data_IF_255197950810
#
_entry.id   IF_255197950810
#
_cell.length_a   1.000
_cell.length_b   1.000
_cell.length_c   1.000
_cell.angle_alpha   90.00
_cell.angle_beta   90.00
_cell.angle_gamma   90.00
#
_symmetry.space_group_name_H-M   'P 1'
#
loop_
_entity.id
_entity.type
_entity.pdbx_description
1 polymer ?
#
# COMPACT_ATOMS: atom_id res chain seq x y z
N UNK A 1 18.90 14.79 -0.57
CA UNK A 1 19.00 15.79 0.11
C UNK A 1 18.13 16.88 0.68
N UNK A 2 17.05 17.28 -0.16
CA UNK A 2 15.94 18.31 0.56
C UNK A 2 15.19 17.12 1.50
N UNK A 3 14.97 16.25 1.30
CA UNK A 3 13.69 15.62 2.26
C UNK A 3 14.28 15.22 3.41
N UNK A 4 15.42 15.12 4.16
CA UNK A 4 15.84 14.97 5.74
C UNK A 4 15.90 16.25 6.22
N UNK A 5 16.17 17.25 5.40
CA UNK A 5 15.79 18.43 6.29
C UNK A 5 14.28 19.12 5.91
N UNK A 6 13.52 18.43 5.22
CA UNK A 6 12.16 18.93 5.92
C UNK A 6 11.50 18.17 6.60
N UNK A 7 12.13 16.86 6.98
CA UNK A 7 11.47 15.99 8.19
C UNK A 7 11.85 16.83 9.65
N UNK A 8 12.84 17.04 9.34
CA UNK A 8 13.46 17.40 11.46
C UNK A 8 12.58 19.20 11.42
N UNK A 9 12.60 19.62 10.43
CA UNK A 9 12.15 21.30 10.41
C UNK A 9 10.34 20.92 10.78
N UNK A 10 9.84 20.05 10.74
CA UNK A 10 8.30 19.84 10.96
C UNK A 10 8.12 19.39 12.36
N UNK A 11 8.71 18.40 12.99
CA UNK A 11 9.45 18.06 14.16
C UNK A 11 9.28 18.93 15.19
N UNK A 12 10.30 20.03 15.00
CA UNK A 12 10.61 20.90 16.03
C UNK A 12 9.78 21.97 16.44
N UNK A 13 8.51 22.46 15.02
CA UNK A 13 7.43 23.06 15.58
C UNK A 13 6.44 22.54 16.28
N UNK A 14 6.33 21.88 16.29
CA UNK A 14 4.82 20.94 17.32
C UNK A 14 5.28 20.65 18.98
N UNK A 15 6.63 20.49 19.30
CA UNK A 15 7.21 20.14 20.66
C UNK A 15 6.42 22.05 21.15
N UNK A 16 6.04 23.16 20.72
CA UNK A 16 5.71 24.03 21.61
C UNK A 16 4.85 23.68 21.83
N UNK A 17 3.47 23.23 21.32
CA UNK A 17 2.01 23.18 21.19
C UNK A 17 1.85 22.25 22.09
N UNK A 18 2.05 20.76 23.14
CA UNK A 18 1.94 19.73 23.87
C UNK A 18 2.64 20.32 25.28
N UNK A 19 1.84 21.51 25.60
CA UNK A 19 2.09 21.61 26.96
C UNK A 19 1.16 22.21 27.95
N UNK A 20 -0.08 21.89 27.15
CA UNK A 20 -1.25 22.48 28.03
C UNK A 20 -2.49 21.34 27.94
N UNK A 21 -2.62 19.88 27.93
CA UNK A 21 -3.84 18.83 28.00
C UNK A 21 -2.86 17.78 28.84
N UNK A 22 -3.15 17.86 30.29
CA UNK A 22 -3.36 16.57 31.01
C UNK A 22 -3.57 16.58 32.20
N UNK A 23 -5.00 15.91 32.49
CA UNK A 23 -5.18 15.69 33.52
C UNK A 23 -6.64 14.68 33.41
N UNK A 24 -6.81 13.64 34.08
CA UNK A 24 -7.85 13.34 34.98
C UNK A 24 -8.15 11.48 33.51
N UNK A 25 -8.52 10.33 34.26
CA UNK A 25 -9.11 10.30 35.12
C UNK A 25 -8.61 8.56 35.80
N UNK A 26 -9.07 7.82 37.07
CA UNK A 26 -8.82 6.96 37.32
C UNK A 26 -9.89 6.08 37.78
N UNK A 27 -10.31 4.84 37.82
CA UNK A 27 -10.68 4.02 38.54
C UNK A 27 -11.29 2.01 38.09
N UNK A 28 -10.44 1.36 38.84
CA UNK A 28 -11.23 0.54 39.26
C UNK A 28 -12.71 -0.16 39.59
N UNK A 29 -12.64 -1.66 39.71
CA UNK A 29 -12.28 -2.55 39.95
C UNK A 29 -12.63 -3.98 41.00
N UNK A 30 -12.10 -5.86 40.59
CA UNK A 30 -12.96 -6.75 40.95
C UNK A 30 -14.57 -6.72 40.65
N UNK A 31 -14.88 -8.87 40.50
CA UNK A 31 -14.30 -9.61 40.77
C UNK A 31 -15.45 -10.60 41.44
N UNK A 32 -15.41 -11.89 40.80
CA UNK A 32 -16.41 -13.07 41.52
C UNK A 32 -16.71 -14.56 40.97
N UNK A 33 -16.31 -15.00 41.98
CA UNK A 33 -15.66 -16.49 41.41
C UNK A 33 -17.60 -17.41 42.12
N UNK A 34 -17.37 -18.98 41.15
CA UNK A 34 -18.26 -19.40 41.34
C UNK A 34 -18.51 -21.22 40.55
N UNK A 35 -18.43 -22.25 41.07
CA UNK A 35 -18.43 -23.69 41.06
C UNK A 35 -18.77 -24.98 42.16
N UNK A 36 -19.33 -25.73 41.63
CA UNK A 36 -19.33 -26.69 40.32
C UNK A 36 -20.66 -27.52 40.51
N UNK A 37 -20.64 -28.32 39.41
CA UNK A 37 -20.89 -30.06 39.73
C UNK A 37 -20.40 -31.06 38.07
N UNK A 38 -20.84 -31.69 38.00
CA UNK A 38 -19.53 -32.86 37.48
C UNK A 38 -20.54 -33.83 36.07
N UNK A 39 -20.24 -34.24 35.31
CA UNK A 39 -20.39 -34.61 33.90
C UNK A 39 -19.89 -35.00 33.14
N UNK A 40 -18.99 -36.34 33.77
CA UNK A 40 -18.18 -37.03 32.83
C UNK A 40 -18.80 -37.98 31.49
N UNK A 41 -18.06 -37.23 30.14
CA UNK A 41 -18.36 -37.64 29.18
C UNK A 41 -16.81 -36.73 28.11
N UNK A 42 -16.50 -37.90 27.71
CA UNK A 42 -14.82 -37.97 26.84
C UNK A 42 -14.77 -36.71 25.78
N UNK A 43 -13.82 -35.95 26.40
CA UNK A 43 -13.74 -34.74 25.77
C UNK A 43 -12.57 -35.30 24.47
N UNK A 44 -12.98 -34.35 23.31
CA UNK A 44 -11.91 -35.07 22.01
C UNK A 44 -10.63 -34.39 22.69
N UNK A 45 -9.69 -34.39 21.81
CA UNK A 45 -8.00 -33.88 22.16
C UNK A 45 -8.60 -32.38 21.95
N UNK A 46 -7.84 -31.90 23.21
CA UNK A 46 -7.68 -30.26 23.35
C UNK A 46 -6.59 -29.82 21.80
N UNK A 47 -7.31 -29.64 20.55
CA UNK A 47 -6.42 -28.59 20.23
C UNK A 47 -6.44 -27.20 20.89
N UNK A 48 -5.23 -27.38 21.93
CA UNK A 48 -4.95 -25.62 22.38
C UNK A 48 -4.68 -24.74 20.91
N UNK A 49 -5.89 -23.94 20.85
CA UNK A 49 -5.53 -22.92 20.16
C UNK A 49 -4.71 -22.37 20.68
N UNK A 50 -3.52 -22.32 20.14
CA UNK A 50 -2.10 -21.45 20.44
C UNK A 50 -2.46 -20.12 20.27
N UNK A 51 -2.48 -18.97 21.46
CA UNK A 51 -2.85 -17.47 21.66
C UNK A 51 -2.01 -16.96 20.53
N UNK A 52 -3.46 -16.13 19.52
CA UNK A 52 -2.75 -15.82 18.54
C UNK A 52 -1.55 -14.31 19.01
N UNK A 53 -0.71 -15.27 18.01
CA UNK A 53 0.50 -14.27 18.23
C UNK A 53 0.43 -12.73 18.25
N UNK A 54 -0.69 -12.29 17.27
CA UNK A 54 -1.06 -10.58 17.47
C UNK A 54 -2.71 -10.59 18.51
N UNK A 55 -3.23 -9.81 19.14
CA UNK A 55 -4.29 -9.92 20.11
C UNK A 55 -5.19 -9.51 19.09
N UNK A 56 -6.78 -9.87 19.16
CA UNK A 56 -7.13 -9.76 18.11
C UNK A 56 -7.82 -7.98 18.68
N UNK A 57 -7.29 -7.82 19.73
CA UNK A 57 -7.79 -6.72 20.27
C UNK A 57 -7.09 -5.35 20.01
N UNK A 58 -5.84 -5.46 19.27
CA UNK A 58 -4.93 -4.83 18.32
C UNK A 58 -5.34 -4.73 17.09
N UNK A 59 -5.26 -6.02 16.83
CA UNK A 59 -6.18 -6.01 14.91
C UNK A 59 -7.37 -5.41 15.12
N UNK A 60 -8.48 -5.55 16.01
CA UNK A 60 -9.69 -4.26 16.04
C UNK A 60 -9.26 -3.13 16.57
N UNK A 61 -8.66 -2.77 17.23
CA UNK A 61 -8.39 -0.64 17.02
C UNK A 61 -7.53 -0.77 15.95
N UNK A 62 -6.43 -1.42 15.29
CA UNK A 62 -6.43 -0.85 13.76
C UNK A 62 -6.95 -1.00 12.89
N UNK A 63 -7.47 -1.57 12.35
CA UNK A 63 -8.75 -1.99 11.59
C UNK A 63 -9.74 -1.10 11.88
N UNK A 64 -10.50 -0.68 12.58
CA UNK A 64 -11.26 0.23 13.13
C UNK A 64 -10.82 1.88 12.40
N UNK A 65 -9.66 2.36 12.29
CA UNK A 65 -8.75 3.57 11.94
C UNK A 65 -8.91 3.52 10.13
N UNK A 66 -8.17 2.15 9.67
CA UNK A 66 -7.95 1.58 8.49
C UNK A 66 -9.01 1.88 7.58
N UNK A 67 -10.13 1.88 8.05
CA UNK A 67 -11.57 2.01 7.41
C UNK A 67 -12.05 3.92 7.92
N UNK A 68 -11.61 4.53 8.14
CA UNK A 68 -11.33 6.16 8.19
C UNK A 68 -10.64 6.70 7.49
N UNK A 69 -10.10 7.77 7.84
CA UNK A 69 -8.93 8.56 7.02
C UNK A 69 -8.00 8.24 6.88
N UNK A 70 -7.32 7.73 5.95
CA UNK A 70 -5.72 6.99 5.98
C UNK A 70 -4.54 7.88 6.08
N UNK A 71 -4.87 9.28 6.56
CA UNK A 71 -4.19 10.24 6.58
C UNK A 71 -3.68 10.00 7.90
N UNK A 72 -4.38 9.78 9.07
CA UNK A 72 -4.45 9.81 10.24
C UNK A 72 -3.35 8.90 10.67
N UNK A 73 -3.47 7.33 10.09
CA UNK A 73 -2.75 6.18 10.30
C UNK A 73 -1.17 6.38 11.45
N UNK A 74 -0.78 8.01 11.04
CA UNK A 74 0.63 8.04 11.65
C UNK A 74 -0.10 8.45 13.22
N UNK A 75 -0.74 9.09 12.96
CA UNK A 75 -1.24 9.95 14.48
C UNK A 75 -1.67 9.31 15.52
N UNK A 76 -2.91 8.05 15.15
CA UNK A 76 -2.90 6.77 15.94
C UNK A 76 -1.31 6.03 16.05
N UNK A 77 -0.94 5.62 15.20
CA UNK A 77 0.37 4.88 15.89
C UNK A 77 1.08 5.70 16.81
N UNK A 78 1.83 7.03 16.28
CA UNK A 78 2.71 7.35 16.94
C UNK A 78 2.55 7.29 18.52
N UNK A 79 1.31 7.88 19.55
CA UNK A 79 1.69 7.04 20.66
C UNK A 79 1.21 5.79 21.20
N UNK A 80 1.24 4.58 20.03
CA UNK A 80 2.00 3.29 20.40
C UNK A 80 3.35 2.84 20.84
N UNK A 81 3.85 3.88 19.54
CA UNK A 81 5.40 3.93 19.56
C UNK A 81 5.72 3.54 20.60
N UNK A 82 7.35 2.03 20.71
CA UNK A 82 7.85 1.87 21.98
C UNK A 82 9.26 1.68 21.74
N UNK A 83 9.62 2.07 20.47
CA UNK A 83 11.32 1.99 19.90
C UNK A 83 11.91 3.46 20.14
N UNK A 84 12.60 3.33 20.04
CA UNK A 84 14.56 4.62 19.98
C UNK A 84 15.22 4.03 18.82
N UNK A 85 15.52 5.47 18.22
CA UNK A 85 15.95 5.76 17.01
C UNK A 85 17.45 5.70 17.95
N UNK A 86 18.52 5.32 17.73
CA UNK A 86 19.52 5.50 18.27
C UNK A 86 20.66 6.23 16.84
N UNK A 87 21.27 7.30 17.60
CA UNK A 87 22.37 7.73 17.31
C UNK A 87 23.80 7.30 16.78
N UNK A 88 24.47 7.13 15.49
CA UNK A 88 25.34 6.63 14.97
C UNK A 88 26.78 6.73 15.88
N UNK A 89 27.03 7.51 16.58
CA UNK A 89 27.87 7.48 17.82
C UNK A 89 27.72 6.43 19.05
N UNK A 90 26.48 6.30 19.16
CA UNK A 90 25.91 4.87 20.08
C UNK A 90 25.79 4.05 20.01
N UNK A 91 25.71 4.01 18.51
CA UNK A 91 26.15 2.32 17.80
C UNK A 91 27.29 1.93 17.55
N UNK A 92 28.11 2.66 17.91
CA UNK A 92 29.88 2.65 17.25
C UNK A 92 30.23 2.09 19.45
N UNK A 93 29.69 2.72 20.25
CA UNK A 93 30.09 2.90 21.28
C UNK A 93 29.58 0.84 21.53
N UNK A 94 28.54 0.39 21.54
CA UNK A 94 27.90 -0.64 21.33
C UNK A 94 28.65 -2.01 20.48
N UNK A 95 29.09 -1.74 19.42
CA UNK A 95 29.64 -2.05 18.52
C UNK A 95 31.33 -2.54 19.07
N UNK A 96 31.95 -1.62 19.49
CA UNK A 96 33.13 -1.93 19.97
C UNK A 96 33.56 -2.82 20.80
N UNK A 97 32.34 -3.55 21.92
CA UNK A 97 32.47 -4.91 22.54
C UNK A 97 31.80 -5.67 21.99
N UNK A 98 30.95 -5.30 20.59
CA UNK A 98 30.09 -6.32 19.94
C UNK A 98 30.25 -6.93 18.50
N UNK A 99 30.97 -8.31 18.34
CA UNK A 99 31.13 -8.54 16.91
C UNK A 99 30.34 -8.01 16.02
N UNK A 100 29.01 -8.72 15.96
CA UNK A 100 28.07 -9.04 15.34
C UNK A 100 27.59 -7.75 14.89
N UNK A 101 27.72 -6.89 15.98
CA UNK A 101 26.81 -4.88 15.64
C UNK A 101 28.16 -4.64 14.80
N UNK A 102 29.29 -4.67 15.00
CA UNK A 102 30.61 -4.42 14.48
C UNK A 102 30.91 -4.45 12.85
N UNK A 103 30.40 -6.10 12.42
CA UNK A 103 30.12 -6.44 11.00
C UNK A 103 29.18 -5.76 10.50
N UNK A 104 27.91 -5.82 10.82
CA UNK A 104 27.13 -4.73 10.52
C UNK A 104 27.71 -3.61 10.09
N UNK A 105 28.03 -2.60 11.05
CA UNK A 105 28.36 -1.08 11.03
C UNK A 105 29.86 -1.33 9.81
N UNK A 106 30.41 -2.37 9.88
CA UNK A 106 31.72 -2.22 8.67
C UNK A 106 31.30 -2.79 7.37
N UNK A 107 29.88 -3.19 6.97
CA UNK A 107 29.04 -3.65 5.80
C UNK A 107 28.34 -2.50 5.16
N UNK A 108 27.52 -2.10 5.97
CA UNK A 108 26.84 -0.70 6.01
C UNK A 108 27.94 0.40 5.74
N UNK A 109 28.91 0.33 6.25
CA UNK A 109 29.88 1.22 5.85
C UNK A 109 30.75 1.37 4.16
N UNK A 110 30.86 -0.24 4.07
CA UNK A 110 31.39 -0.35 2.59
C UNK A 110 30.78 -0.08 1.64
N UNK A 111 28.82 -0.05 1.93
CA UNK A 111 28.02 0.30 0.50
C UNK A 111 27.55 1.61 0.94
N UNK A 112 26.83 1.79 1.61
CA UNK A 112 26.14 3.21 2.16
C UNK A 112 26.48 4.19 2.54
N UNK A 113 27.84 4.49 3.15
CA UNK A 113 28.36 5.08 3.83
C UNK A 113 27.72 4.86 5.58
N UNK A 114 27.61 4.38 5.95
CA UNK A 114 27.13 3.72 7.53
C UNK A 114 25.94 4.23 7.55
N UNK A 115 24.91 4.20 6.53
CA UNK A 115 23.44 4.66 7.16
C UNK A 115 22.75 3.19 6.81
N UNK A 116 22.19 3.08 7.93
CA UNK A 116 21.05 2.50 8.23
C UNK A 116 20.07 3.19 9.63
N UNK A 117 18.77 2.41 9.33
CA UNK A 117 17.86 2.94 10.98
C UNK A 117 18.19 2.26 12.13
N UNK A 118 18.66 2.39 13.29
CA UNK A 118 18.76 1.22 14.13
C UNK A 118 18.32 1.84 15.76
N UNK A 119 17.20 1.06 15.72
CA UNK A 119 16.13 0.95 17.08
C UNK A 119 16.57 0.36 17.97
N UNK A 120 16.44 0.67 19.16
CA UNK A 120 16.73 0.07 20.52
C UNK A 120 15.11 -0.26 21.09
N UNK A 121 14.69 -1.38 21.21
CA UNK A 121 13.77 -1.98 21.87
C UNK A 121 13.51 -3.06 22.36
N UNK A 122 13.07 -4.05 23.27
CA UNK A 122 12.46 -5.20 23.77
C UNK A 122 11.94 -5.91 22.83
N UNK A 123 12.42 -6.54 21.44
CA UNK A 123 11.58 -6.68 20.64
C UNK A 123 10.90 -8.15 20.69
N UNK A 124 11.48 -8.89 21.30
CA UNK A 124 11.57 -10.14 21.44
C UNK A 124 10.79 -10.28 22.41
N UNK A 125 10.20 -9.46 23.90
CA UNK A 125 9.41 -9.51 24.98
C UNK A 125 10.57 -10.31 26.23
N UNK A 126 11.23 -10.70 26.15
CA UNK A 126 12.06 -10.97 27.37
C UNK A 126 12.50 -10.03 28.66
N UNK A 127 12.61 -8.84 28.09
CA UNK A 127 12.26 -7.85 29.43
C UNK A 127 14.06 -7.16 29.01
N UNK A 128 14.87 -7.76 28.12
CA UNK A 128 15.71 -6.53 27.91
C UNK A 128 15.88 -6.43 26.27
N UNK A 129 16.29 -5.27 26.31
CA UNK A 129 16.53 -4.42 25.06
C UNK A 129 17.29 -5.18 24.20
N UNK A 130 16.79 -5.57 22.90
CA UNK A 130 17.32 -5.89 21.52
C UNK A 130 17.70 -4.39 20.61
N UNK A 131 18.50 -4.75 19.95
CA UNK A 131 18.87 -3.77 18.34
C UNK A 131 18.32 -4.42 16.85
N UNK A 132 17.65 -3.05 16.40
CA UNK A 132 16.78 -3.85 15.51
C UNK A 132 17.31 -2.81 14.54
N UNK A 133 18.04 -3.19 13.10
CA UNK A 133 18.60 -2.74 12.30
C UNK A 133 17.52 -2.91 10.94
N UNK A 134 17.15 -1.82 10.08
CA UNK A 134 17.47 -1.59 8.68
C UNK A 134 18.67 -0.91 7.79
N UNK A 135 18.92 -2.04 7.31
CA UNK A 135 20.14 -1.66 6.09
C UNK A 135 19.29 -1.32 4.83
N UNK A 136 19.74 -0.09 4.26
CA UNK A 136 19.72 0.08 2.64
C UNK A 136 20.65 -0.83 2.01
N UNK A 137 19.64 -1.44 1.02
CA UNK A 137 20.49 -1.80 0.07
C UNK A 137 20.75 -1.36 -1.08
N UNK A 138 19.88 0.11 -1.24
CA UNK A 138 19.90 0.85 -2.04
C UNK A 138 18.92 0.31 -3.77
N UNK A 139 19.88 0.86 -4.77
CA UNK A 139 19.18 0.22 -6.35
C UNK A 139 18.32 1.36 -6.33
N UNK A 140 16.91 0.90 -7.48
CA UNK A 140 15.64 1.98 -7.81
C UNK A 140 14.30 0.62 -6.74
N UNK A 141 14.78 0.23 -5.97
CA UNK A 141 13.70 -0.90 -6.19
C UNK A 141 13.23 -0.42 -4.22
N UNK A 142 14.59 -0.01 -3.46
CA UNK A 142 14.74 0.28 -2.07
C UNK A 142 14.88 -1.39 -1.34
N UNK A 143 15.48 -2.31 -1.77
CA UNK A 143 15.25 -3.21 -0.86
C UNK A 143 16.42 -2.99 0.27
N UNK A 144 15.96 -3.54 1.20
CA UNK A 144 16.15 -3.44 3.09
C UNK A 144 16.46 -4.84 3.15
N UNK A 145 17.90 -4.72 4.07
CA UNK A 145 18.32 -6.18 4.98
C UNK A 145 17.26 -5.85 6.54
N UNK A 146 16.39 -6.60 7.18
CA UNK A 146 16.46 -6.14 8.33
C UNK A 146 17.10 -7.54 9.48
N UNK A 147 17.80 -6.87 10.66
CA UNK A 147 18.28 -7.96 11.69
C UNK A 147 18.13 -7.16 12.95
N UNK A 148 18.22 -8.49 13.53
CA UNK A 148 17.81 -8.21 15.30
C UNK A 148 19.00 -8.94 15.61
N UNK A 149 19.68 -8.15 16.34
CA UNK A 149 20.75 -8.46 17.17
C UNK A 149 20.30 -8.39 18.63
N UNK A 150 20.26 -9.56 19.78
CA UNK A 150 19.21 -9.72 21.02
C UNK A 150 20.05 -9.64 21.98
N UNK A 151 19.56 -8.64 22.74
CA UNK A 151 20.03 -8.62 23.86
C UNK A 151 20.42 -9.92 24.87
N UNK A 152 21.48 -9.29 25.60
CA UNK A 152 21.74 -10.59 26.68
C UNK A 152 22.21 -9.84 28.39
N UNK A 153 22.18 -10.41 29.56
CA UNK A 153 21.81 -10.29 30.82
C UNK A 153 23.48 -9.62 30.99
N UNK A 154 24.39 -9.87 30.28
CA UNK A 154 25.69 -9.55 30.55
C UNK A 154 25.97 -8.23 29.67
N UNK A 155 25.37 -8.07 28.97
CA UNK A 155 25.21 -6.26 28.17
C UNK A 155 25.69 -6.66 26.67
N UNK A 156 25.47 -8.00 26.41
CA UNK A 156 26.32 -8.50 24.69
C UNK A 156 24.90 -8.68 24.08
N UNK A 157 25.19 -8.44 22.40
CA UNK A 157 24.21 -8.48 21.71
C UNK A 157 25.13 -9.70 20.58
N UNK A 158 23.92 -10.29 20.21
CA UNK A 158 24.44 -11.38 19.24
C UNK A 158 23.26 -11.34 18.24
N UNK A 159 23.62 -10.84 16.51
CA UNK A 159 22.63 -11.49 15.65
C UNK A 159 21.81 -12.82 15.88
N UNK A 160 20.88 -12.98 15.82
CA UNK A 160 19.58 -14.14 16.14
C UNK A 160 18.79 -14.00 14.72
N UNK A 161 18.37 -13.09 14.23
CA UNK A 161 17.59 -13.08 12.53
C UNK A 161 18.37 -12.36 12.29
N UNK A 162 17.63 -12.13 10.82
CA UNK A 162 17.98 -11.33 9.44
C UNK A 162 16.89 -11.89 8.32
N UNK A 163 16.56 -11.06 7.70
CA UNK A 163 15.45 -11.45 6.11
C UNK A 163 15.87 -10.17 5.59
N UNK A 164 15.50 -10.17 3.92
CA UNK A 164 15.51 -9.29 3.28
C UNK A 164 13.76 -9.16 2.44
N UNK A 165 13.60 -7.54 2.58
CA UNK A 165 12.22 -6.96 2.30
C UNK A 165 12.55 -5.85 1.00
N UNK A 166 11.30 -5.01 0.92
CA UNK A 166 10.98 -3.58 0.36
C UNK A 166 11.20 -3.26 1.22
N UNK A 167 11.40 -1.28 0.83
CA UNK A 167 11.73 -0.74 2.23
C UNK A 167 10.21 0.05 2.48
N UNK A 168 9.52 -0.37 3.41
CA UNK A 168 8.64 0.20 4.18
C UNK A 168 8.56 1.14 5.14
N UNK A 169 7.66 1.95 5.50
CA UNK A 169 7.70 3.00 6.89
C UNK A 169 7.61 2.19 8.02
N UNK A 170 8.22 1.65 9.21
CA UNK A 170 7.85 0.90 9.91
C UNK A 170 8.10 1.69 11.53
N UNK A 171 7.68 0.92 12.76
CA UNK A 171 8.45 1.46 14.10
C UNK A 171 7.63 0.29 15.54
N UNK A 172 8.18 -0.55 16.42
CA UNK A 172 7.71 -0.56 16.85
C UNK A 172 6.80 -0.59 18.26
N UNK A 173 5.45 -1.08 18.00
CA UNK A 173 4.63 -0.61 18.87
C UNK A 173 4.03 -1.25 19.97
N UNK A 174 3.53 -0.20 21.10
CA UNK A 174 3.37 -1.31 22.50
C UNK A 174 2.05 -1.47 22.44
N UNK A 175 1.47 -2.98 22.88
CA UNK A 175 0.34 -3.03 23.14
C UNK A 175 0.15 -3.97 24.33
N UNK A 176 -0.23 -3.38 25.29
CA UNK A 176 -0.52 -4.13 26.82
C UNK A 176 0.66 -4.81 27.41
N UNK A 177 1.94 -4.20 26.88
CA UNK A 177 3.41 -4.59 27.83
C UNK A 177 3.74 -5.70 26.74
N UNK A 178 3.71 -6.05 25.55
CA UNK A 178 4.03 -6.36 24.40
C UNK A 178 4.16 -5.37 23.22
N UNK A 179 5.81 -5.27 22.74
CA UNK A 179 6.17 -5.10 21.51
C UNK A 179 5.79 -5.74 20.23
N UNK A 180 5.33 -5.05 19.50
CA UNK A 180 5.20 -5.60 17.81
C UNK A 180 6.02 -4.78 17.10
N UNK A 181 6.37 -5.36 16.00
CA UNK A 181 6.95 -4.56 14.79
C UNK A 181 5.92 -4.07 13.99
N UNK A 182 5.60 -3.39 13.58
CA UNK A 182 4.37 -2.50 12.48
C UNK A 182 5.20 -1.93 11.38
N UNK A 183 4.21 -2.56 10.29
CA UNK A 183 4.90 -2.01 9.26
C UNK A 183 4.15 -1.37 7.93
N UNK A 184 3.91 -0.06 7.52
CA UNK A 184 2.98 0.42 6.79
C UNK A 184 2.87 -0.50 5.07
N UNK A 185 2.56 -1.13 4.96
CA UNK A 185 2.27 -1.91 3.76
C UNK A 185 1.55 -0.68 2.18
N UNK A 186 2.03 -0.97 1.46
CA UNK A 186 1.88 -0.19 0.09
C UNK A 186 1.24 -1.48 -1.07
N UNK A 187 0.48 -1.06 -2.15
CA UNK A 187 0.63 -1.45 -3.38
C UNK A 187 1.78 -1.15 -4.29
N UNK A 188 2.23 -1.79 -4.84
CA UNK A 188 3.42 -1.60 -5.53
C UNK A 188 3.05 -0.54 -6.82
N UNK A 189 2.15 -1.15 -7.42
CA UNK A 189 1.64 -0.58 -8.70
C UNK A 189 1.38 0.96 -9.00
N UNK A 190 0.48 1.06 -7.80
CA UNK A 190 -0.07 2.23 -7.61
C UNK A 190 0.89 3.11 -6.64
N UNK A 191 1.95 2.70 -6.04
CA UNK A 191 2.41 3.13 -4.60
C UNK A 191 1.25 3.65 -3.45
N UNK A 192 -0.01 3.37 -3.21
CA UNK A 192 -0.45 3.56 -2.43
C UNK A 192 -0.61 2.27 -0.68
N UNK A 193 -1.27 3.05 0.00
CA UNK A 193 -1.09 2.77 1.44
C UNK A 193 -2.35 1.96 1.32
N UNK A 194 -2.18 0.58 1.07
CA UNK A 194 -2.91 -0.69 1.41
C UNK A 194 -2.99 -1.78 2.45
N UNK A 195 -2.55 -1.15 3.83
CA UNK A 195 -2.65 -1.76 5.34
C UNK A 195 -1.52 -1.46 5.91
N UNK A 196 -1.47 -2.80 6.99
CA UNK A 196 -0.47 -2.80 7.58
C UNK A 196 -0.26 -4.02 8.43
N UNK A 197 1.19 -4.73 8.33
CA UNK A 197 1.35 -5.71 8.58
C UNK A 197 1.93 -5.23 10.77
N UNK A 198 1.42 -6.35 11.35
CA UNK A 198 1.83 -6.84 12.34
C UNK A 198 2.63 -7.58 13.20
N UNK A 199 4.06 -7.60 13.10
CA UNK A 199 4.71 -9.21 13.35
C UNK A 199 5.30 -9.49 14.73
N UNK A 200 5.45 -10.48 15.11
CA UNK A 200 5.94 -11.02 16.38
C UNK A 200 7.56 -10.94 16.70
N UNK A 201 7.82 -11.26 17.35
CA UNK A 201 9.34 -12.01 17.68
C UNK A 201 9.36 -12.59 19.22
N UNK A 202 10.15 -13.74 19.23
CA UNK A 202 10.29 -14.14 20.49
C UNK A 202 11.55 -14.71 20.35
N UNK A 203 12.37 -15.02 21.64
CA UNK A 203 13.69 -15.61 21.64
C UNK A 203 14.49 -15.23 20.54
N UNK A 204 14.10 -13.57 20.28
CA UNK A 204 15.34 -13.20 19.23
C UNK A 204 14.74 -13.78 17.80
N UNK A 205 13.61 -14.33 17.52
CA UNK A 205 13.24 -14.41 16.01
C UNK A 205 11.95 -14.25 15.74
N UNK A 206 11.50 -13.94 14.58
CA UNK A 206 10.79 -13.68 14.05
C UNK A 206 9.71 -14.96 14.26
N UNK A 207 8.46 -15.11 14.76
CA UNK A 207 7.05 -15.95 15.20
C UNK A 207 6.39 -15.77 14.15
N UNK A 208 6.53 -14.90 13.41
CA UNK A 208 4.89 -14.41 11.99
C UNK A 208 4.24 -13.17 12.48
N UNK A 209 3.22 -13.24 12.17
CA UNK A 209 2.79 -11.69 12.50
C UNK A 209 0.76 -12.00 11.63
N UNK A 210 0.51 -11.05 11.33
CA UNK A 210 -0.77 -10.87 10.30
C UNK A 210 -0.75 -9.23 9.92
N UNK A 211 -1.04 -9.70 8.15
CA UNK A 211 -1.42 -8.60 7.86
C UNK A 211 -2.72 -8.11 7.64
N UNK A 212 -2.95 -7.04 7.93
CA UNK A 212 -4.54 -6.09 8.33
C UNK A 212 -4.31 -5.12 6.40
N UNK A 213 -4.93 -5.82 6.04
CA UNK A 213 -5.37 -5.61 3.96
C UNK A 213 -6.29 -4.57 3.89
N UNK A 214 -6.18 -3.27 3.25
CA UNK A 214 -7.52 -3.32 3.13
C UNK A 214 -7.57 -3.51 1.25
N UNK A 215 -9.05 -4.26 1.61
CA UNK A 215 -9.74 -4.43 0.48
C UNK A 215 -10.93 -4.07 -0.20
N UNK A 216 -10.93 -4.26 -1.45
CA UNK A 216 -12.06 -3.91 -1.95
C UNK A 216 -13.71 -5.04 -1.51
N UNK A 217 -14.78 -4.18 -1.09
CA UNK A 217 -15.52 -4.99 -0.65
C UNK A 217 -16.49 -5.65 -1.99
N UNK A 218 -16.54 -6.76 -2.33
CA UNK A 218 -17.09 -7.62 -3.15
C UNK A 218 -18.82 -7.47 -3.70
N UNK A 219 -19.33 -7.99 -4.85
CA UNK A 219 -20.87 -6.98 -5.42
C UNK A 219 -21.07 -5.70 -5.42
N UNK A 220 -22.16 -5.38 -6.38
CA UNK A 220 -22.48 -4.59 -6.93
C UNK A 220 -22.97 -3.54 -6.16
N UNK A 221 -23.81 -3.76 -4.55
CA UNK A 221 -23.97 -3.34 -3.81
C UNK A 221 -22.98 -2.28 -3.09
N UNK A 222 -21.90 -2.80 -3.13
CA UNK A 222 -20.34 -2.32 -2.53
C UNK A 222 -19.90 -0.73 -3.35
N UNK A 223 -20.77 -0.72 -4.51
CA UNK A 223 -20.19 0.63 -5.12
C UNK A 223 -21.33 1.57 -4.78
N UNK A 224 -20.68 3.02 -5.06
CA UNK A 224 -21.48 3.90 -5.38
C UNK A 224 -21.12 4.56 -7.15
N UNK A 225 -21.84 4.49 -8.00
CA UNK A 225 -21.46 4.79 -9.44
C UNK A 225 -22.06 6.42 -9.95
N UNK A 226 -21.66 7.20 -10.47
CA UNK A 226 -22.31 8.52 -10.84
C UNK A 226 -21.54 8.80 -12.03
N UNK A 227 -22.56 9.40 -13.35
CA UNK A 227 -23.03 9.04 -14.17
C UNK A 227 -22.71 10.47 -14.52
N UNK A 228 -22.05 11.71 -15.20
CA UNK A 228 -22.27 13.16 -15.68
C UNK A 228 -21.91 13.20 -16.87
N UNK A 229 -22.87 14.47 -17.95
CA UNK A 229 -22.33 14.77 -19.12
C UNK A 229 -21.85 16.31 -19.08
N UNK A 230 -20.63 16.42 -20.05
CA UNK A 230 -19.89 17.58 -20.12
C UNK A 230 -20.69 18.63 -20.77
N UNK A 231 -21.52 17.88 -22.33
CA UNK A 231 -22.16 18.59 -22.73
C UNK A 231 -23.75 18.04 -23.05
N UNK A 232 -24.40 17.97 -22.01
CA UNK A 232 -25.85 17.82 -21.23
C UNK A 232 -26.19 16.56 -22.00
N UNK A 233 -27.42 15.91 -22.21
CA UNK A 233 -28.38 14.88 -22.62
C UNK A 233 -28.08 14.40 -23.56
N UNK A 234 -27.24 15.01 -24.80
CA UNK A 234 -27.42 14.43 -25.48
C UNK A 234 -26.64 12.69 -25.96
N UNK A 235 -25.87 12.49 -24.97
CA UNK A 235 -24.86 11.64 -25.11
C UNK A 235 -25.47 10.40 -23.65
N UNK A 236 -27.07 10.28 -23.62
CA UNK A 236 -27.65 10.04 -21.95
C UNK A 236 -27.60 8.30 -22.92
N UNK A 237 -27.77 7.88 -24.03
CA UNK A 237 -26.93 6.77 -24.43
C UNK A 237 -25.65 5.71 -23.87
N UNK A 238 -25.07 6.42 -23.66
CA UNK A 238 -24.12 6.06 -23.31
C UNK A 238 -23.52 5.56 -21.66
N UNK A 239 -24.44 6.01 -20.85
CA UNK A 239 -24.58 5.71 -19.50
C UNK A 239 -24.95 4.16 -18.99
N UNK A 240 -25.32 3.56 -19.97
CA UNK A 240 -25.93 2.36 -19.21
C UNK A 240 -24.84 0.84 -19.13
N UNK A 241 -23.98 1.30 -20.32
CA UNK A 241 -22.42 0.60 -21.35
C UNK A 241 -21.77 0.97 -19.95
N UNK A 242 -21.74 1.92 -19.60
CA UNK A 242 -20.09 2.85 -18.82
C UNK A 242 -20.77 2.39 -17.11
N UNK A 243 -22.01 2.69 -16.73
CA UNK A 243 -22.11 1.68 -15.39
C UNK A 243 -22.26 0.60 -15.32
N UNK A 244 -22.92 -0.22 -16.45
CA UNK A 244 -22.57 -1.78 -16.48
C UNK A 244 -21.30 -1.90 -16.75
N UNK A 245 -20.17 -1.51 -17.25
CA UNK A 245 -19.18 -1.87 -16.87
C UNK A 245 -18.51 -1.42 -15.64
N UNK A 246 -18.65 0.05 -15.14
CA UNK A 246 -18.00 0.10 -13.62
C UNK A 246 -18.62 -0.45 -12.65
N UNK A 247 -19.92 -1.26 -12.44
CA UNK A 247 -20.18 -2.27 -11.30
C UNK A 247 -19.52 -3.88 -11.76
N UNK A 248 -18.92 -4.01 -12.75
CA UNK A 248 -17.87 -5.15 -12.74
C UNK A 248 -16.30 -5.35 -13.01
N UNK A 249 -16.29 -3.95 -13.28
CA UNK A 249 -14.84 -3.94 -13.36
C UNK A 249 -13.68 -4.25 -12.07
N UNK A 250 -12.77 -4.94 -12.10
CA UNK A 250 -12.34 -4.94 -10.96
C UNK A 250 -10.75 -4.34 -11.15
N UNK A 251 -10.25 -3.65 -10.07
CA UNK A 251 -9.09 -2.87 -10.14
C UNK A 251 -7.64 -3.64 -10.69
N UNK A 252 -6.92 -3.50 -11.66
CA UNK A 252 -5.84 -4.05 -11.80
C UNK A 252 -6.14 -5.37 -12.76
N UNK A 253 -7.64 -5.28 -13.19
CA UNK A 253 -8.47 -6.58 -14.46
C UNK A 253 -7.79 -6.00 -15.54
N UNK A 254 -7.56 -6.61 -16.22
CA UNK A 254 -7.46 -6.31 -18.16
C UNK A 254 -8.37 -6.08 -18.68
N UNK A 255 -8.69 -4.76 -19.38
CA UNK A 255 -9.39 -4.05 -20.00
C UNK A 255 -9.06 -4.76 -21.31
N UNK A 256 -10.72 -5.37 -22.14
CA UNK A 256 -10.49 -6.09 -23.06
C UNK A 256 -10.77 -4.85 -24.50
N UNK A 257 -10.42 -5.22 -25.69
CA UNK A 257 -10.41 -4.13 -26.44
C UNK A 257 -12.15 -4.07 -26.86
N UNK A 258 -12.43 -2.68 -27.19
CA UNK A 258 -13.50 -2.16 -27.71
C UNK A 258 -14.45 -2.42 -28.81
N UNK A 259 -15.37 -2.03 -29.03
CA UNK A 259 -16.29 -3.06 -30.05
C UNK A 259 -16.21 -2.43 -31.43
N UNK A 260 -15.67 -0.90 -31.76
CA UNK A 260 -14.53 -0.37 -32.91
C UNK A 260 -13.02 -1.11 -33.20
N UNK A 261 -12.49 -1.81 -32.21
CA UNK A 261 -11.29 -2.50 -32.09
C UNK A 261 -11.06 -3.65 -33.17
N UNK A 262 -10.61 -3.57 -33.92
CA UNK A 262 -9.64 -5.11 -34.34
C UNK A 262 -8.20 -5.47 -34.38
N UNK A 263 -8.29 -6.71 -33.44
CA UNK A 263 -7.08 -6.71 -32.46
C UNK A 263 -5.91 -7.76 -33.57
N UNK A 264 -4.84 -7.13 -33.49
CA UNK A 264 -4.12 -7.79 -34.65
C UNK A 264 -3.32 -9.60 -34.18
N UNK A 265 -3.25 -10.92 -34.12
CA UNK A 265 -3.25 -11.55 -33.45
C UNK A 265 -2.24 -11.78 -33.59
N UNK A 266 -0.85 -11.78 -33.79
CA UNK A 266 0.20 -11.69 -33.60
C UNK A 266 1.40 -10.32 -32.79
N UNK A 267 -0.04 -9.79 -32.53
CA UNK A 267 0.78 -8.46 -31.83
C UNK A 267 -0.25 -8.07 -30.66
N UNK A 268 -0.31 -8.37 -29.53
CA UNK A 268 -1.29 -8.16 -28.47
C UNK A 268 -1.77 -7.11 -27.93
N UNK A 269 -1.02 -6.19 -28.15
CA UNK A 269 -0.69 -4.61 -27.91
C UNK A 269 -1.27 -3.44 -29.00
N UNK A 270 -1.83 -4.28 -30.17
CA UNK A 270 -2.09 -3.45 -31.17
C UNK A 270 -3.11 -3.58 -31.50
N UNK A 271 -3.71 -2.18 -31.96
CA UNK A 271 -5.33 -1.97 -32.21
C UNK A 271 -5.37 -1.00 -33.64
N UNK A 272 -6.56 -1.73 -34.42
CA UNK A 272 -7.28 -0.76 -35.75
C UNK A 272 -8.55 -0.51 -35.59
N UNK A 273 -8.77 0.80 -35.40
CA UNK A 273 -10.00 1.34 -35.84
C UNK A 273 -9.80 3.08 -36.30
N UNK A 274 -11.46 3.40 -36.69
CA UNK A 274 -10.90 4.79 -37.31
C UNK A 274 -11.22 5.71 -35.80
N UNK A 275 -10.09 5.51 -35.07
CA UNK A 275 -10.14 6.54 -34.05
C UNK A 275 -10.88 7.82 -33.42
N UNK A 276 -10.38 8.63 -34.54
CA UNK A 276 -10.42 10.02 -35.01
C UNK A 276 -11.71 10.42 -35.64
N UNK A 277 -12.75 9.44 -35.98
CA UNK A 277 -13.74 9.33 -36.65
C UNK A 277 -13.93 10.63 -38.27
N UNK A 278 -12.48 9.78 -39.09
CA UNK A 278 -12.48 10.81 -40.18
C UNK A 278 -12.57 9.88 -41.34
N UNK A 279 -13.63 8.45 -41.36
CA UNK A 279 -13.71 7.61 -41.99
C UNK A 279 -12.18 6.63 -42.47
N UNK A 280 -11.05 6.89 -42.21
CA UNK A 280 -10.41 5.99 -42.84
C UNK A 280 -9.69 5.33 -41.47
N UNK A 281 -8.69 4.26 -41.27
CA UNK A 281 -8.34 3.44 -39.98
C UNK A 281 -7.21 3.72 -39.77
N UNK A 282 -6.91 3.84 -38.56
CA UNK A 282 -5.44 4.08 -37.64
C UNK A 282 -4.71 3.03 -37.24
N UNK A 283 -3.61 2.33 -36.84
CA UNK A 283 -2.79 1.99 -36.51
C UNK A 283 -2.38 2.32 -34.90
N UNK A 284 -2.48 1.84 -33.59
CA UNK A 284 -1.83 2.10 -32.51
C UNK A 284 -1.80 1.39 -32.02
N UNK A 285 -0.68 1.17 -30.67
CA UNK A 285 -0.42 0.08 -29.72
C UNK A 285 -0.98 0.87 -28.31
N UNK A 286 -1.75 -0.39 -27.37
CA UNK A 286 -2.18 -0.14 -25.95
C UNK A 286 -1.91 -0.75 -25.21
N UNK A 287 -1.03 -0.38 -24.54
CA UNK A 287 -0.50 -1.20 -23.15
C UNK A 287 -0.10 -0.67 -21.66
N UNK A 288 -0.27 -1.33 -20.79
CA UNK A 288 0.14 -0.73 -19.27
C UNK A 288 1.53 -0.87 -19.19
N UNK A 289 2.57 -0.11 -19.34
CA UNK A 289 3.98 0.38 -18.60
C UNK A 289 3.81 -0.10 -17.51
N UNK A 290 4.29 -1.26 -16.87
CA UNK A 290 4.73 -1.74 -15.65
C UNK A 290 5.76 -1.03 -14.66
N UNK A 291 5.47 -0.72 -13.93
CA UNK A 291 6.83 -0.09 -13.16
C UNK A 291 7.76 -1.12 -12.26
N UNK A 292 9.16 -0.85 -12.64
CA UNK A 292 9.72 -2.22 -12.04
C UNK A 292 11.02 -1.05 -10.98
N UNK A 293 10.47 0.01 -10.21
CA UNK A 293 10.49 0.83 -9.67
C UNK A 293 9.77 1.66 -8.22
N UNK A 294 10.86 1.66 -7.25
CA UNK A 294 10.32 2.38 -6.21
C UNK A 294 9.05 3.87 -6.32
N UNK A 295 9.81 4.99 -7.48
CA UNK A 295 9.60 5.95 -8.05
C UNK A 295 8.46 6.36 -9.14
N UNK A 296 7.90 5.42 -9.72
CA UNK A 296 6.98 5.45 -10.71
C UNK A 296 5.65 4.50 -10.32
N UNK A 297 4.49 4.65 -10.77
CA UNK A 297 3.60 3.69 -11.00
C UNK A 297 3.76 3.12 -12.65
N UNK A 298 2.72 2.02 -12.52
CA UNK A 298 2.04 1.42 -13.51
C UNK A 298 1.47 2.85 -14.40
N UNK A 299 1.37 2.56 -15.55
CA UNK A 299 0.61 3.63 -16.58
C UNK A 299 0.51 3.40 -17.95
N UNK A 300 -0.62 3.82 -18.58
CA UNK A 300 -0.90 3.77 -20.02
C UNK A 300 0.04 4.12 -20.85
N UNK A 301 0.57 3.72 -22.01
CA UNK A 301 1.35 3.71 -22.69
C UNK A 301 0.49 3.52 -24.33
N UNK A 302 0.59 4.67 -24.89
CA UNK A 302 0.19 4.87 -26.44
C UNK A 302 0.85 5.26 -27.21
N UNK A 303 1.10 4.60 -28.38
CA UNK A 303 2.00 4.72 -29.46
C UNK A 303 0.87 4.82 -30.79
N UNK A 304 1.32 5.42 -31.67
CA UNK A 304 0.63 5.24 -33.04
C UNK A 304 1.61 5.60 -34.08
N UNK A 305 1.02 5.37 -35.23
CA UNK A 305 2.08 5.41 -36.98
C UNK A 305 1.85 7.31 -37.04
N UNK A 306 0.84 7.87 -36.75
CA UNK A 306 0.73 9.11 -36.50
C UNK A 306 1.23 9.94 -35.29
N UNK A 307 1.93 10.78 -35.80
CA UNK A 307 2.64 11.29 -34.19
C UNK A 307 1.25 12.47 -33.68
N UNK A 308 0.41 12.84 -34.85
CA UNK A 308 -0.71 13.93 -34.15
C UNK A 308 -1.94 13.36 -33.70
N UNK A 309 -1.86 12.40 -33.88
CA UNK A 309 -3.29 10.87 -33.33
C UNK A 309 -2.16 10.98 -32.00
N UNK A 310 -0.74 10.50 -32.02
CA UNK A 310 -0.64 10.21 -30.60
C UNK A 310 -0.49 11.31 -29.65
N UNK A 311 0.25 12.44 -30.03
CA UNK A 311 0.15 14.07 -29.34
C UNK A 311 -1.69 14.50 -28.84
N UNK A 312 -2.60 13.96 -29.62
CA UNK A 312 -3.44 14.73 -29.21
C UNK A 312 -4.44 13.27 -28.15
N UNK A 313 -3.86 12.18 -27.99
CA UNK A 313 -3.85 10.71 -27.16
C UNK A 313 -3.35 11.73 -25.39
N UNK A 314 -1.98 12.36 -25.90
CA UNK A 314 -1.82 12.13 -24.40
C UNK A 314 -1.84 13.90 -24.03
N UNK A 315 -2.54 14.50 -24.72
CA UNK A 315 -3.50 15.79 -24.37
C UNK A 315 -4.29 15.59 -23.88
N UNK A 316 -5.12 14.79 -23.57
CA UNK A 316 -6.44 14.25 -23.28
C UNK A 316 -6.20 13.43 -21.57
N UNK A 317 -4.88 12.46 -21.79
CA UNK A 317 -4.72 11.83 -20.91
C UNK A 317 -3.84 12.82 -20.03
N UNK A 318 -3.10 13.94 -20.43
CA UNK A 318 -2.40 14.56 -19.51
C UNK A 318 -3.26 16.14 -18.94
N UNK A 319 -4.59 16.22 -19.10
CA UNK A 319 -5.60 17.21 -19.14
C UNK A 319 -5.56 17.72 -17.77
N UNK A 320 -5.11 19.04 -17.11
CA UNK A 320 -4.66 19.41 -15.74
C UNK A 320 -5.99 18.90 -14.83
N UNK A 321 -6.65 18.99 -15.07
CA UNK A 321 -8.35 18.97 -14.05
C UNK A 321 -8.52 17.38 -14.02
N UNK A 322 -8.03 16.25 -14.61
CA UNK A 322 -7.94 15.49 -14.45
C UNK A 322 -6.97 14.62 -13.03
N UNK A 323 -7.73 13.47 -12.29
CA UNK A 323 -7.39 12.89 -11.25
C UNK A 323 -6.97 11.50 -11.54
N UNK A 324 -6.01 10.67 -10.47
CA UNK A 324 -6.15 9.48 -10.80
C UNK A 324 -4.72 9.04 -11.67
N UNK A 325 -4.52 8.04 -12.07
CA UNK A 325 -3.35 7.27 -12.66
C UNK A 325 -4.40 6.50 -14.00
N UNK A 326 -3.72 6.65 -15.45
CA UNK A 326 -4.66 6.90 -16.51
C UNK A 326 -4.10 5.05 -16.61
N UNK A 327 -4.72 4.13 -16.46
CA UNK A 327 -4.62 2.07 -16.79
C UNK A 327 -4.88 2.06 -18.00
N UNK A 328 -6.13 2.10 -18.84
CA UNK A 328 -6.72 1.96 -19.66
C UNK A 328 -6.81 3.06 -20.63
N UNK A 329 -7.00 2.38 -22.22
CA UNK A 329 -8.11 2.78 -23.03
C UNK A 329 -8.58 1.60 -24.29
N UNK A 330 -9.57 2.11 -24.59
CA UNK A 330 -10.02 1.07 -25.51
C UNK A 330 -11.53 1.96 -26.20
N UNK A 331 -11.61 1.52 -27.41
CA UNK A 331 -12.28 2.46 -28.76
C UNK A 331 -13.76 1.62 -28.81
N UNK A 332 -15.21 1.80 -28.43
CA UNK A 332 -16.25 1.38 -28.76
C UNK A 332 -17.05 1.86 -29.93
N UNK A 333 -17.18 1.18 -31.00
CA UNK A 333 -18.55 1.69 -32.15
C UNK A 333 -19.95 1.91 -31.26
N UNK A 334 -20.11 2.93 -31.54
CA UNK A 334 -21.83 3.87 -31.06
C UNK A 334 -22.68 4.72 -31.98
N UNK A 335 -23.89 5.11 -31.91
CA UNK A 335 -24.72 5.92 -32.62
C UNK A 335 -24.22 6.85 -32.72
N UNK A 336 -23.22 7.77 -31.86
CA UNK A 336 -22.18 9.24 -32.22
C UNK A 336 -20.74 8.73 -33.02
N UNK A 337 -20.72 7.94 -33.29
CA UNK A 337 -19.35 7.31 -33.74
C UNK A 337 -18.72 6.71 -33.00
N UNK A 338 -17.03 6.52 -32.92
CA UNK A 338 -16.35 5.38 -32.25
C UNK A 338 -15.71 6.80 -31.27
N UNK A 339 -16.40 6.23 -29.92
CA UNK A 339 -16.14 6.70 -28.79
C UNK A 339 -14.41 6.55 -27.99
N UNK A 340 -13.52 7.13 -27.80
CA UNK A 340 -12.75 6.41 -26.92
C UNK A 340 -12.70 6.73 -25.39
N UNK A 341 -12.91 5.83 -24.79
CA UNK A 341 -12.59 6.20 -23.54
C UNK A 341 -11.14 5.40 -22.86
N UNK A 342 -11.38 6.21 -21.77
CA UNK A 342 -9.73 6.11 -20.66
C UNK A 342 -9.93 5.56 -19.17
N UNK A 343 -9.66 5.16 -18.66
CA UNK A 343 -10.21 4.88 -17.04
C UNK A 343 -9.06 5.17 -16.68
N UNK A 344 -9.27 5.64 -15.35
CA UNK A 344 -8.26 6.45 -14.23
C UNK A 344 -8.18 5.58 -13.03
N UNK A 345 -7.53 5.07 -12.17
CA UNK A 345 -7.67 4.58 -10.75
C UNK A 345 -7.16 5.23 -10.38
N UNK A 346 -7.72 5.93 -9.20
CA UNK A 346 -7.68 6.94 -7.97
C UNK A 346 -7.33 6.15 -6.42
N UNK A 347 -6.72 6.77 -5.84
CA UNK A 347 -6.29 5.59 -4.77
C UNK A 347 -6.03 3.78 -5.15
N UNK A 348 -6.71 3.43 -4.10
CA UNK A 348 -6.57 1.51 -4.18
C UNK A 348 -7.39 1.01 -5.08
N UNK A 349 -8.82 1.14 -4.91
CA UNK A 349 -9.95 0.68 -5.79
C UNK A 349 -10.79 1.73 -6.34
N UNK A 350 -10.66 3.14 -5.84
CA UNK A 350 -11.81 3.94 -6.86
C UNK A 350 -11.29 4.25 -8.19
N UNK A 351 -12.43 4.54 -8.85
CA UNK A 351 -11.79 4.80 -10.48
C UNK A 351 -12.87 5.80 -11.16
N UNK A 352 -12.31 6.49 -12.36
CA UNK A 352 -13.39 6.93 -13.15
C UNK A 352 -12.91 6.85 -14.50
N UNK A 353 -14.29 6.53 -15.23
CA UNK A 353 -13.83 6.72 -16.84
C UNK A 353 -14.47 7.80 -17.91
N UNK A 354 -13.93 7.92 -18.50
CA UNK A 354 -13.61 9.43 -19.42
C UNK A 354 -13.60 9.33 -21.12
N UNK A 355 -15.16 9.51 -21.27
CA UNK A 355 -15.30 9.07 -22.85
C UNK A 355 -15.37 10.28 -23.63
N UNK A 356 -14.39 10.41 -24.62
CA UNK A 356 -13.74 11.32 -25.85
C UNK A 356 -14.38 11.08 -27.08
N UNK A 357 -15.03 11.89 -27.61
CA UNK A 357 -15.02 12.19 -29.30
C UNK A 357 -14.05 12.75 -29.80
N UNK A 358 -13.12 11.91 -30.26
CA UNK A 358 -11.61 12.28 -30.94
C UNK A 358 -12.29 12.74 -32.71
N UNK A 359 -11.70 14.01 -33.12
CA UNK A 359 -11.83 14.39 -34.60
C UNK A 359 -10.24 14.73 -35.17
N UNK A 360 -10.39 15.08 -36.31
CA UNK A 360 -8.81 15.13 -37.34
C UNK A 360 -8.04 16.37 -36.67
N UNK A 361 -8.60 16.87 -35.50
CA UNK A 361 -8.11 17.91 -35.36
C UNK A 361 -8.43 19.04 -33.89
N UNK A 362 -9.17 18.26 -32.94
CA UNK A 362 -10.26 18.26 -31.66
C UNK A 362 -10.61 17.28 -31.12
N UNK A 363 -10.69 16.91 -29.35
CA UNK A 363 -11.15 16.25 -28.77
C UNK A 363 -12.01 16.58 -28.07
N UNK A 364 -13.43 15.49 -27.83
CA UNK A 364 -14.44 16.58 -27.03
C UNK A 364 -14.82 15.41 -25.71
N UNK A 365 -14.43 16.14 -24.62
CA UNK A 365 -14.85 15.27 -23.26
C UNK A 365 -16.74 14.98 -23.26
N UNK A 366 -17.44 14.31 -23.49
CA UNK A 366 -18.80 13.65 -23.92
C UNK A 366 -19.33 13.15 -22.53
N UNK A 367 -18.71 12.04 -21.89
CA UNK A 367 -19.01 11.79 -20.28
C UNK A 367 -18.21 11.29 -19.25
N UNK A 368 -18.52 11.47 -17.89
CA UNK A 368 -17.70 10.61 -17.10
C UNK A 368 -18.40 9.90 -16.08
N UNK A 369 -17.95 8.50 -15.82
CA UNK A 369 -18.92 7.70 -14.78
C UNK A 369 -17.63 7.66 -13.92
N UNK A 370 -18.02 8.16 -12.60
CA UNK A 370 -17.06 7.69 -11.27
C UNK A 370 -17.36 6.91 -10.88
N UNK A 371 -17.13 5.81 -10.04
CA UNK A 371 -17.25 4.77 -9.27
C UNK A 371 -16.50 4.46 -8.19
N UNK A 372 -17.08 5.14 -6.76
CA UNK A 372 -16.51 4.55 -5.55
C UNK A 372 -16.77 3.31 -5.21
N UNK A 373 -15.31 2.61 -4.69
CA UNK A 373 -15.71 1.20 -3.94
C UNK A 373 -16.14 1.18 -2.87
N UNK A 374 -16.01 0.94 -1.86
CA UNK A 374 -16.60 0.48 -0.15
C UNK A 374 -15.19 -0.47 -0.21
N UNK A 375 -14.79 0.20 0.90
CA UNK A 375 -13.21 -0.96 1.40
C UNK A 375 -13.87 -1.51 2.68
N UNK A 376 -12.89 -2.88 2.62
CA UNK A 376 -13.18 -3.59 4.29
C UNK A 376 -11.86 -3.61 4.62
N UNK A 377 -11.37 -4.81 6.50
CA UNK A 377 -10.16 -4.68 6.32
C UNK A 377 -10.19 -6.57 6.40
N UNK A 378 -9.11 -6.97 5.98
CA UNK A 378 -9.61 -8.57 6.08
C UNK A 378 -7.87 -8.63 7.06
N UNK A 379 -7.91 -9.69 7.68
CA UNK A 379 -6.49 -10.25 8.37
C UNK A 379 -6.28 -11.36 7.43
N UNK A 380 -4.94 -11.61 7.07
CA UNK A 380 -4.17 -12.24 6.67
C UNK A 380 -2.85 -12.78 7.48
N UNK A 381 -3.01 -14.05 7.82
CA UNK A 381 -1.88 -14.67 8.82
C UNK A 381 -0.30 -15.09 8.33
N UNK A 382 0.48 -14.53 8.94
CA UNK A 382 1.60 -14.38 8.49
C UNK A 382 2.78 -15.33 8.62
N UNK A 383 3.49 -16.45 7.91
CA UNK A 383 4.11 -17.22 8.88
C UNK A 383 5.07 -17.19 8.62
N UNK A 384 6.04 -16.11 7.32
CA UNK A 384 7.43 -15.88 6.64
C UNK A 384 7.52 -14.76 6.69
N UNK A 385 8.48 -13.45 6.72
CA UNK A 385 8.24 -12.07 6.09
C UNK A 385 8.05 -12.15 4.95
N UNK A 386 7.83 -10.92 4.50
CA UNK A 386 7.55 -10.56 3.31
C UNK A 386 8.29 -10.58 2.11
N UNK A 387 9.01 -11.97 1.96
CA UNK A 387 10.01 -12.19 0.96
C UNK A 387 9.48 -11.18 -0.91
N UNK A 388 10.67 -11.04 -1.05
CA UNK A 388 10.63 -10.37 -2.32
C UNK A 388 10.10 -11.53 -3.40
N UNK A 389 9.00 -11.88 -3.81
CA UNK A 389 8.38 -12.43 -4.81
C UNK A 389 8.87 -11.19 -6.27
N UNK A 390 9.74 -12.00 -6.89
CA UNK A 390 10.27 -11.13 -8.20
C UNK A 390 9.73 -11.81 -9.22
#
# INVERSE_FOLDING_TARGET
>A
MKTARLYKKTREKNRKIISLLAAGLIGLVLAGCGIPYAGSLITPYEIQQMPALIPEELTSYLSQYLQQDKTDIRDIMSPLVSDREMSLEEVKELADNNVDMKNALHEIASTYQGRGIWLETDADNDGINDIFLCEYLGGTLHIVYYSLFTGREDGSYKLTDCHTELQKEFSFIQWKGKNYLAKTTYEFTKKEINGISLECYENGRYQGGVWLAITAKEGTDARDIQTTYAKGSKYQGLKNTLETFAAHHLSGSQVPHGTAEREEKDAGYRRICDIDNDGKTEEYNVSLWMTSNYYTVDHLSFDAKDDALTQRVYDIINEDDIQGIPMYLWVDETEYGNITYLLYEEGLYDFHILGYLLSESDSLKLIQTDCHVQTQITLQEMTEPDEIHG
#
